data_IF_728934563507
#
_entry.id   IF_728934563507
#
_cell.length_a   1.000
_cell.length_b   1.000
_cell.length_c   1.000
_cell.angle_alpha   90.00
_cell.angle_beta   90.00
_cell.angle_gamma   90.00
#
_symmetry.space_group_name_H-M   'P 1'
#
loop_
_entity.id
_entity.type
_entity.pdbx_description
1 polymer ?
#
# COMPACT_ATOMS: atom_id res chain seq x y z
N UNK A 1 0.14 4.20 13.49
CA UNK A 1 0.59 3.63 11.88
C UNK A 1 -0.43 3.85 11.51
N UNK A 2 0.44 4.48 9.78
CA UNK A 2 -0.28 4.44 9.04
C UNK A 2 0.42 3.24 7.78
N UNK A 3 -0.76 2.99 6.57
CA UNK A 3 0.17 2.17 5.59
C UNK A 3 -0.11 3.04 4.49
N UNK A 4 0.78 3.02 3.36
CA UNK A 4 0.90 3.63 2.16
C UNK A 4 1.68 2.65 1.21
N UNK A 5 0.55 2.69 0.35
CA UNK A 5 0.97 2.24 -1.12
C UNK A 5 1.31 2.69 -2.97
N UNK A 6 2.65 2.45 -2.83
CA UNK A 6 3.21 3.27 -3.82
C UNK A 6 3.39 2.77 -5.44
N UNK A 7 2.91 3.09 -6.02
CA UNK A 7 2.96 2.25 -7.46
C UNK A 7 4.28 3.03 -8.28
N UNK A 8 5.17 2.31 -8.80
CA UNK A 8 6.85 2.59 -9.12
C UNK A 8 6.62 1.76 -10.74
N UNK A 9 7.44 2.34 -11.66
CA UNK A 9 7.87 1.79 -12.73
C UNK A 9 9.08 0.46 -12.12
N UNK A 10 9.55 -0.59 -12.50
CA UNK A 10 10.26 -1.53 -12.56
C UNK A 10 11.63 -0.67 -13.54
N UNK A 11 12.43 -0.61 -12.59
CA UNK A 11 13.70 -0.19 -13.85
C UNK A 11 14.07 -1.41 -14.71
N UNK A 12 14.12 -0.97 -15.92
CA UNK A 12 14.34 -2.39 -17.23
C UNK A 12 13.70 -3.28 -17.37
N UNK A 13 12.14 -2.81 -16.56
CA UNK A 13 10.69 -3.96 -17.25
C UNK A 13 9.91 -2.88 -17.64
N UNK A 14 8.95 -3.58 -18.92
CA UNK A 14 7.44 -2.76 -18.77
C UNK A 14 6.61 -3.47 -18.03
N UNK A 15 6.72 -3.85 -16.85
CA UNK A 15 6.11 -4.15 -15.22
C UNK A 15 6.47 -3.01 -14.38
N UNK A 16 5.08 -2.61 -13.81
CA UNK A 16 4.35 -2.01 -12.70
C UNK A 16 4.57 -2.73 -11.20
N UNK A 17 5.39 -1.70 -10.24
CA UNK A 17 5.10 -2.90 -8.81
C UNK A 17 4.34 -1.14 -7.75
N UNK A 18 3.80 -2.31 -6.77
CA UNK A 18 3.00 -1.63 -5.63
C UNK A 18 3.86 -2.13 -4.45
N UNK A 19 4.26 -1.18 -4.02
CA UNK A 19 5.07 -1.49 -2.77
C UNK A 19 3.97 -1.17 -1.14
N UNK A 20 3.83 -1.86 -0.12
CA UNK A 20 3.64 -1.16 0.97
C UNK A 20 4.73 -0.79 1.50
N UNK A 21 4.24 0.09 2.29
CA UNK A 21 5.39 0.63 3.12
C UNK A 21 4.20 1.20 4.42
N UNK A 22 4.43 0.36 5.79
CA UNK A 22 4.58 0.99 6.72
C UNK A 22 4.93 1.86 7.61
N UNK A 23 4.86 2.80 8.20
CA UNK A 23 4.80 3.99 9.15
C UNK A 23 4.67 3.70 10.18
N UNK A 24 5.48 3.98 11.18
CA UNK A 24 5.44 4.01 12.44
C UNK A 24 5.56 5.09 12.87
N UNK A 25 4.75 6.20 13.73
CA UNK A 25 5.23 7.47 14.35
C UNK A 25 5.05 8.33 13.05
N UNK A 26 5.84 9.27 13.53
CA UNK A 26 5.69 10.63 12.63
C UNK A 26 7.19 11.32 11.68
N UNK A 27 7.96 9.96 12.08
CA UNK A 27 9.15 10.01 11.19
C UNK A 27 9.27 9.54 9.42
N UNK A 28 10.02 9.41 8.84
CA UNK A 28 10.93 9.27 7.77
C UNK A 28 11.01 7.18 7.42
N UNK A 29 11.17 6.84 8.58
CA UNK A 29 11.02 5.40 8.34
C UNK A 29 9.90 4.80 8.36
N UNK A 30 9.88 4.50 6.67
CA UNK A 30 8.90 3.20 6.09
C UNK A 30 9.24 2.20 6.19
N UNK A 31 9.00 1.06 6.63
CA UNK A 31 9.49 -0.55 6.64
C UNK A 31 8.77 -0.88 5.26
N UNK A 32 8.97 -1.30 4.19
CA UNK A 32 8.83 -2.04 2.88
C UNK A 32 8.41 -3.76 3.73
N UNK A 33 7.26 -3.80 3.47
CA UNK A 33 6.82 -5.10 3.99
C UNK A 33 6.43 -6.22 2.43
N UNK A 34 5.69 -5.67 1.67
CA UNK A 34 5.53 -6.32 0.65
C UNK A 34 5.58 -5.55 -0.63
N UNK A 35 5.25 -6.00 -1.91
CA UNK A 35 5.48 -5.70 -3.34
C UNK A 35 5.12 -6.82 -4.14
N UNK A 36 3.90 -5.55 -5.23
CA UNK A 36 3.21 -6.77 -5.92
C UNK A 36 3.24 -6.72 -7.67
N UNK A 37 3.68 -6.70 -8.60
CA UNK A 37 4.31 -6.81 -9.63
C UNK A 37 2.98 -6.99 -10.62
N UNK A 38 2.74 -5.89 -11.52
CA UNK A 38 1.42 -5.72 -12.43
C UNK A 38 2.09 -5.20 -13.76
N UNK A 39 1.61 -5.85 -15.21
CA UNK A 39 1.49 -5.55 -16.30
C UNK A 39 1.41 -4.20 -16.51
N UNK A 40 0.80 -3.24 -16.20
CA UNK A 40 -0.02 -2.12 -16.76
C UNK A 40 0.22 -0.88 -15.56
N UNK A 41 0.25 0.17 -15.57
CA UNK A 41 0.28 1.21 -14.89
C UNK A 41 -1.32 1.15 -14.06
N UNK A 42 -2.25 1.01 -14.70
CA UNK A 42 -3.72 0.71 -14.55
C UNK A 42 -4.27 -0.57 -13.38
N UNK A 43 -3.43 -1.62 -13.90
CA UNK A 43 -3.75 -2.98 -13.10
C UNK A 43 -3.14 -2.20 -11.40
N UNK A 44 -1.92 -1.88 -11.58
CA UNK A 44 -1.30 -1.34 -10.42
C UNK A 44 -2.25 -0.65 -9.41
N UNK A 45 -2.38 0.68 -10.53
CA UNK A 45 -3.09 1.99 -9.74
C UNK A 45 -4.65 0.93 -9.04
N UNK A 46 -5.73 0.35 -9.82
CA UNK A 46 -6.45 -0.30 -9.30
C UNK A 46 -6.06 -1.11 -7.87
N UNK A 47 -5.09 -2.06 -8.34
CA UNK A 47 -5.13 -2.48 -6.61
C UNK A 47 -4.28 -1.97 -6.12
N UNK A 48 -4.04 -0.56 -5.99
CA UNK A 48 -3.50 0.18 -4.92
C UNK A 48 -5.01 0.65 -4.27
N UNK A 49 -6.05 1.18 -5.02
CA UNK A 49 -6.76 2.14 -4.75
C UNK A 49 -7.48 0.84 -3.83
N UNK A 50 -8.14 -0.47 -4.21
CA UNK A 50 -8.13 -1.32 -3.44
C UNK A 50 -7.50 -1.55 -1.81
N UNK A 51 -6.48 -2.01 -1.82
CA UNK A 51 -5.72 -2.33 -1.06
C UNK A 51 -5.99 -1.18 0.33
N UNK A 52 -5.54 0.14 0.01
CA UNK A 52 -6.01 1.42 0.18
C UNK A 52 -7.34 0.99 0.93
N UNK A 53 -8.71 1.03 0.71
CA UNK A 53 -9.66 1.04 1.17
C UNK A 53 -9.78 -0.26 2.07
N UNK A 54 -9.37 -1.39 1.81
CA UNK A 54 -9.08 -2.62 2.55
C UNK A 54 -8.20 -2.05 3.85
N UNK A 55 -7.77 -1.03 3.76
CA UNK A 55 -6.74 -0.61 5.37
C UNK A 55 -7.98 0.01 5.97
N UNK A 56 -8.08 1.01 5.50
CA UNK A 56 -8.91 2.31 5.75
C UNK A 56 -10.12 1.40 6.95
N UNK A 57 -10.78 0.58 5.79
CA UNK A 57 -11.94 -0.09 6.28
C UNK A 57 -11.37 -1.21 7.96
N UNK A 58 -10.26 -2.17 7.67
CA UNK A 58 -9.89 -2.60 8.72
C UNK A 58 -9.25 -2.00 9.79
N UNK A 59 -9.07 -0.63 9.23
CA UNK A 59 -8.35 0.63 10.64
C UNK A 59 -9.39 0.95 11.33
N UNK A 60 -10.69 1.37 10.70
CA UNK A 60 -11.78 1.64 11.36
C UNK A 60 -12.68 0.55 12.23
N UNK A 61 -12.50 -0.92 11.49
CA UNK A 61 -12.67 -1.77 12.55
C UNK A 61 -12.08 -1.95 14.17
N UNK A 62 -10.62 -1.88 13.67
CA UNK A 62 -9.84 -2.15 14.59
C UNK A 62 -9.92 -1.13 15.76
N UNK A 63 -10.38 0.30 15.08
CA UNK A 63 -10.15 1.01 16.34
C UNK A 63 -11.73 1.41 17.03
N UNK A 64 -12.49 0.79 16.24
CA UNK A 64 -14.22 0.86 16.79
C UNK A 64 -14.37 -0.50 17.52
N UNK A 65 -13.40 -0.97 17.86
CA UNK A 65 -13.57 -2.43 18.91
C UNK A 65 -12.82 -1.91 20.12
N UNK A 66 -13.73 -0.77 21.02
CA UNK A 66 -13.63 -0.80 22.43
C UNK A 66 -15.30 -0.47 22.52
N UNK A 67 -16.01 -1.35 23.27
CA UNK A 67 -16.87 -1.55 24.26
C UNK A 67 -16.91 -2.02 25.63
#
# INVERSE_FOLDING_TARGET
>A
MRVQYVVRRVRNSSNWAVEETIWFGAGPLGIKQNTWYFGTQEEAEQFKKKKTKEEEERFEKEMGVEE
#
